data_IF_068057067338
#
_entry.id   IF_068057067338
#
_cell.length_a   1.000
_cell.length_b   1.000
_cell.length_c   1.000
_cell.angle_alpha   90.00
_cell.angle_beta   90.00
_cell.angle_gamma   90.00
#
_symmetry.space_group_name_H-M   'P 1'
#
loop_
_entity.id
_entity.type
_entity.pdbx_description
1 polymer ?
#
# COMPACT_ATOMS: atom_id res chain seq x y z
N UNK A 1 -32.43 11.98 -21.08
CA UNK A 1 -32.58 11.37 -22.40
C UNK A 1 -31.14 10.68 -22.90
N UNK A 2 -31.41 9.46 -23.70
CA UNK A 2 -30.37 8.99 -24.06
C UNK A 2 -29.57 7.57 -22.99
N UNK A 3 -29.82 6.51 -23.58
CA UNK A 3 -29.41 5.14 -23.13
C UNK A 3 -30.43 3.82 -23.30
N UNK A 4 -31.51 3.98 -23.97
CA UNK A 4 -32.31 3.12 -24.67
C UNK A 4 -32.12 2.55 -25.70
N UNK A 5 -31.64 3.17 -26.42
CA UNK A 5 -31.88 3.15 -28.30
C UNK A 5 -30.38 1.85 -28.55
N UNK A 6 -29.57 1.80 -28.14
CA UNK A 6 -28.39 0.72 -28.35
C UNK A 6 -28.91 -0.55 -28.50
N UNK A 7 -29.69 -0.83 -27.22
CA UNK A 7 -30.11 -2.27 -26.89
C UNK A 7 -31.23 -2.71 -27.50
N UNK A 8 -32.41 -1.77 -27.76
CA UNK A 8 -33.10 -2.13 -28.46
C UNK A 8 -32.77 -2.75 -30.13
N UNK A 9 -31.99 -1.97 -30.45
CA UNK A 9 -31.38 -1.91 -31.88
C UNK A 9 -30.72 -3.31 -32.07
N UNK A 10 -29.84 -3.51 -31.16
CA UNK A 10 -29.62 -5.07 -30.54
C UNK A 10 -29.97 -6.03 -31.00
N UNK A 11 -30.88 -5.94 -30.41
CA UNK A 11 -32.56 -7.20 -30.00
C UNK A 11 -32.68 -6.85 -31.47
N UNK A 12 -33.58 -5.88 -32.12
CA UNK A 12 -34.03 -5.91 -33.39
C UNK A 12 -33.21 -6.26 -34.50
N UNK A 13 -31.76 -6.29 -34.47
CA UNK A 13 -31.08 -6.90 -35.33
C UNK A 13 -30.90 -8.28 -35.79
N UNK A 14 -30.55 -8.87 -34.17
CA UNK A 14 -30.63 -10.38 -33.95
C UNK A 14 -31.56 -10.75 -34.33
N UNK A 15 -32.71 -10.02 -33.60
CA UNK A 15 -34.35 -11.09 -34.40
C UNK A 15 -34.47 -11.40 -35.87
N UNK A 16 -34.28 -10.11 -36.51
CA UNK A 16 -34.01 -10.06 -38.16
C UNK A 16 -32.89 -10.68 -38.40
N UNK A 17 -32.06 -11.43 -37.69
CA UNK A 17 -30.57 -11.78 -38.66
C UNK A 17 -31.39 -13.61 -38.74
N UNK A 18 -32.60 -13.92 -36.92
CA UNK A 18 -32.79 -15.07 -36.91
C UNK A 18 -33.51 -15.72 -37.78
N UNK A 19 -34.77 -14.45 -38.42
CA UNK A 19 -35.66 -14.41 -39.49
C UNK A 19 -34.77 -15.09 -40.74
N UNK A 20 -33.84 -14.44 -41.08
CA UNK A 20 -32.90 -14.92 -42.48
C UNK A 20 -32.20 -15.70 -42.06
N UNK A 21 -32.13 -16.31 -41.28
CA UNK A 21 -31.34 -17.47 -41.28
C UNK A 21 -32.38 -18.84 -41.82
N UNK A 22 -32.54 -19.26 -42.98
CA UNK A 22 -33.42 -20.50 -43.83
C UNK A 22 -33.18 -21.57 -41.78
N UNK A 23 -34.53 -21.86 -41.96
CA UNK A 23 -34.83 -23.16 -41.41
C UNK A 23 -33.98 -24.30 -41.59
N UNK A 24 -33.38 -24.67 -40.48
CA UNK A 24 -32.14 -25.76 -40.54
C UNK A 24 -33.08 -27.22 -41.51
N UNK A 25 -33.85 -27.49 -41.62
CA UNK A 25 -35.27 -28.19 -42.40
C UNK A 25 -34.98 -27.84 -43.33
N UNK A 26 -34.63 -26.85 -44.24
CA UNK A 26 -34.61 -26.49 -45.34
C UNK A 26 -33.18 -26.54 -46.06
N UNK A 27 -32.33 -26.55 -45.18
CA UNK A 27 -31.19 -26.53 -45.50
C UNK A 27 -30.50 -28.25 -45.99
N UNK A 28 -31.58 -28.88 -44.61
CA UNK A 28 -31.02 -30.05 -44.43
C UNK A 28 -32.04 -30.79 -45.88
N UNK A 29 -33.04 -30.43 -46.71
CA UNK A 29 -33.56 -30.55 -47.70
C UNK A 29 -33.19 -30.47 -49.03
N UNK A 30 -32.48 -28.95 -49.70
CA UNK A 30 -31.34 -28.56 -50.26
C UNK A 30 -29.94 -29.53 -50.48
N UNK A 31 -29.28 -30.36 -49.15
CA UNK A 31 -28.29 -31.18 -49.55
C UNK A 31 -28.67 -32.46 -50.05
N UNK A 32 -30.20 -32.70 -50.15
CA UNK A 32 -30.47 -34.05 -50.66
C UNK A 32 -31.12 -34.14 -52.03
N UNK A 33 -30.34 -33.15 -52.78
CA UNK A 33 -31.03 -32.55 -54.27
C UNK A 33 -29.62 -32.25 -55.17
N UNK A 34 -28.96 -32.85 -55.29
CA UNK A 34 -27.93 -33.20 -56.18
C UNK A 34 -26.75 -34.17 -55.68
N UNK A 35 -26.71 -35.42 -56.18
CA UNK A 35 -25.82 -36.46 -56.98
C UNK A 35 -25.90 -37.99 -56.06
N UNK A 36 -26.36 -38.65 -57.34
CA UNK A 36 -26.54 -40.19 -57.58
C UNK A 36 -25.11 -40.55 -58.22
N UNK A 37 -23.95 -39.50 -57.48
CA UNK A 37 -22.60 -39.78 -57.93
C UNK A 37 -22.62 -41.14 -56.80
N UNK A 38 -21.71 -42.48 -57.41
CA UNK A 38 -21.36 -43.25 -56.26
C UNK A 38 -20.01 -43.04 -56.29
N UNK A 39 -19.69 -41.67 -55.88
CA UNK A 39 -18.21 -41.42 -55.18
C UNK A 39 -18.17 -42.72 -54.01
N UNK A 40 -17.42 -43.83 -54.81
CA UNK A 40 -16.88 -44.76 -53.87
C UNK A 40 -15.96 -43.49 -53.23
N UNK A 41 -15.98 -43.78 -51.81
CA UNK A 41 -15.54 -42.69 -50.87
C UNK A 41 -14.64 -44.33 -50.24
N UNK A 42 -13.29 -44.16 -51.12
CA UNK A 42 -12.57 -45.04 -50.53
C UNK A 42 -12.46 -45.18 -49.11
N UNK A 43 -12.57 -46.38 -48.79
CA UNK A 43 -12.74 -46.37 -46.61
C UNK A 43 -11.08 -46.32 -46.97
N UNK A 44 -10.64 -44.71 -45.86
CA UNK A 44 -8.91 -44.57 -45.96
C UNK A 44 -8.30 -45.90 -45.72
N UNK A 45 -7.02 -46.57 -45.60
CA UNK A 45 -6.31 -47.57 -45.04
C UNK A 45 -6.10 -46.88 -43.44
N UNK A 46 -6.19 -47.52 -43.05
CA UNK A 46 -5.34 -47.52 -41.25
C UNK A 46 -4.54 -46.54 -41.28
N UNK A 47 -3.16 -47.32 -42.58
CA UNK A 47 -2.38 -46.41 -42.71
C UNK A 47 -2.26 -44.51 -42.76
N UNK A 48 -3.24 -44.35 -43.92
CA UNK A 48 -3.85 -43.10 -44.31
C UNK A 48 -4.57 -42.00 -42.84
N UNK A 49 -4.88 -43.20 -42.45
CA UNK A 49 -5.65 -42.27 -41.27
C UNK A 49 -4.79 -42.10 -39.91
N UNK A 50 -3.51 -42.91 -39.75
CA UNK A 50 -2.45 -42.47 -39.19
C UNK A 50 -1.62 -41.71 -39.68
N UNK A 51 -1.42 -41.36 -40.83
CA UNK A 51 -0.45 -40.29 -41.74
C UNK A 51 -0.93 -38.88 -41.44
N UNK A 52 -2.28 -39.00 -41.78
CA UNK A 52 -3.07 -38.08 -41.36
C UNK A 52 -3.09 -37.46 -39.98
N UNK A 53 -3.64 -37.90 -38.98
CA UNK A 53 -3.35 -37.91 -37.42
C UNK A 53 -2.10 -37.73 -37.37
N UNK A 54 -0.58 -38.05 -37.80
CA UNK A 54 0.77 -37.85 -37.66
C UNK A 54 0.79 -36.36 -37.69
N UNK A 55 0.09 -35.52 -39.08
CA UNK A 55 0.60 -34.02 -39.91
C UNK A 55 -0.23 -33.05 -38.55
N UNK A 56 -1.40 -33.53 -38.88
CA UNK A 56 -2.30 -32.76 -37.61
C UNK A 56 -1.39 -32.39 -36.62
N UNK A 57 -1.28 -33.66 -35.84
CA UNK A 57 -0.07 -33.51 -34.58
C UNK A 57 0.86 -33.05 -34.68
N UNK A 58 1.51 -32.96 -36.06
CA UNK A 58 2.75 -32.31 -36.13
C UNK A 58 2.56 -30.51 -35.83
N UNK A 59 1.15 -30.30 -36.63
CA UNK A 59 1.30 -28.80 -37.21
C UNK A 59 0.47 -28.24 -35.93
N UNK A 60 -0.53 -29.00 -34.75
CA UNK A 60 -0.64 -28.23 -33.60
C UNK A 60 0.38 -28.48 -32.31
N UNK A 61 0.99 -29.09 -32.75
CA UNK A 61 2.77 -28.85 -31.77
C UNK A 61 3.20 -27.38 -31.96
N UNK A 62 3.26 -27.00 -33.76
CA UNK A 62 3.77 -26.17 -33.55
C UNK A 62 3.30 -24.80 -33.53
N UNK A 63 1.94 -24.72 -33.40
CA UNK A 63 1.25 -23.59 -33.04
C UNK A 63 1.22 -23.52 -31.40
N UNK A 64 0.98 -24.82 -30.80
CA UNK A 64 1.25 -24.85 -29.32
C UNK A 64 2.69 -24.04 -28.74
N UNK A 65 3.52 -24.51 -29.68
CA UNK A 65 5.14 -23.76 -29.30
C UNK A 65 4.76 -21.99 -29.69
N UNK A 66 4.46 -21.53 -30.68
CA UNK A 66 4.17 -20.03 -30.96
C UNK A 66 3.39 -19.87 -29.78
N UNK A 67 2.15 -20.51 -29.62
CA UNK A 67 1.11 -19.51 -28.43
C UNK A 67 1.99 -19.33 -27.06
N UNK A 68 2.78 -20.95 -26.74
CA UNK A 68 3.30 -20.28 -25.91
C UNK A 68 3.85 -19.49 -25.42
N UNK A 69 5.22 -19.34 -26.84
CA UNK A 69 6.33 -18.40 -26.95
C UNK A 69 5.72 -16.77 -26.55
N UNK A 70 4.04 -16.91 -27.49
CA UNK A 70 3.20 -15.56 -27.26
C UNK A 70 3.32 -14.98 -25.75
N UNK A 71 2.39 -16.44 -25.21
CA UNK A 71 1.94 -15.94 -23.70
C UNK A 71 3.40 -16.03 -22.89
N UNK A 72 4.30 -16.22 -23.12
CA UNK A 72 6.08 -15.85 -22.65
C UNK A 72 6.43 -14.65 -22.87
N UNK A 73 6.29 -14.15 -23.78
CA UNK A 73 6.35 -12.43 -24.18
C UNK A 73 5.46 -11.49 -23.54
N UNK A 74 3.98 -12.06 -23.21
CA UNK A 74 3.22 -11.45 -23.12
C UNK A 74 3.40 -11.11 -21.63
N UNK A 75 3.52 -12.29 -20.70
CA UNK A 75 3.78 -12.31 -19.25
C UNK A 75 4.90 -11.76 -18.92
N UNK A 76 5.53 -11.70 -19.34
CA UNK A 76 7.29 -10.79 -19.63
C UNK A 76 7.19 -9.45 -19.46
N UNK A 77 6.53 -8.98 -20.06
CA UNK A 77 6.30 -7.88 -20.36
C UNK A 77 5.01 -7.38 -19.49
N UNK A 78 4.20 -8.05 -18.95
CA UNK A 78 3.00 -7.25 -17.72
C UNK A 78 3.88 -7.65 -16.38
N UNK A 79 4.93 -8.79 -16.13
CA UNK A 79 5.66 -8.62 -14.82
C UNK A 79 7.14 -8.06 -14.46
N UNK A 80 7.40 -7.19 -16.29
CA UNK A 80 8.16 -5.87 -16.19
C UNK A 80 7.27 -4.82 -15.21
N UNK A 81 6.50 -4.75 -16.26
CA UNK A 81 4.84 -3.26 -15.39
C UNK A 81 4.87 -3.74 -14.24
N UNK A 82 4.19 -4.65 -13.57
CA UNK A 82 4.04 -4.90 -12.00
C UNK A 82 5.54 -4.50 -10.99
N UNK A 83 6.64 -5.05 -11.62
CA UNK A 83 8.05 -4.71 -10.89
C UNK A 83 8.00 -3.15 -10.36
N UNK A 84 8.10 -2.60 -11.83
CA UNK A 84 8.05 -1.23 -11.78
C UNK A 84 6.84 -0.37 -11.09
N UNK A 85 5.70 -0.92 -10.99
CA UNK A 85 4.67 0.14 -10.27
C UNK A 85 4.89 -0.53 -8.91
N UNK A 86 5.27 -1.20 -8.50
CA UNK A 86 5.86 -2.22 -6.72
C UNK A 86 6.71 -0.69 -6.58
N UNK A 87 8.14 -1.30 -7.09
CA UNK A 87 9.04 0.06 -6.68
C UNK A 87 8.37 1.43 -6.79
N UNK A 88 7.87 1.86 -7.72
CA UNK A 88 7.65 3.30 -7.33
C UNK A 88 6.37 3.36 -6.12
N UNK A 89 5.73 2.43 -6.45
CA UNK A 89 4.96 2.73 -4.62
C UNK A 89 5.39 2.74 -3.40
N UNK A 90 6.76 1.91 -3.56
CA UNK A 90 7.45 1.48 -2.33
C UNK A 90 8.35 2.95 -2.19
N UNK A 91 9.09 3.33 -3.18
CA UNK A 91 9.94 4.52 -3.12
C UNK A 91 8.79 6.01 -2.48
N UNK A 92 7.64 5.83 -3.20
CA UNK A 92 7.18 7.05 -2.61
C UNK A 92 6.46 6.63 -1.46
N UNK A 93 6.18 5.36 -0.97
CA UNK A 93 6.36 5.45 1.03
C UNK A 93 7.03 6.10 1.77
N UNK A 94 8.38 5.82 1.05
CA UNK A 94 9.44 5.64 1.85
C UNK A 94 9.80 7.35 1.94
N UNK A 95 9.83 7.89 0.71
CA UNK A 95 9.87 9.58 0.43
C UNK A 95 8.91 10.24 1.55
N UNK A 96 7.30 9.65 1.29
CA UNK A 96 6.09 10.16 2.36
C UNK A 96 6.64 9.69 3.63
N UNK A 97 7.40 8.95 4.13
CA UNK A 97 7.51 8.26 5.65
C UNK A 97 9.04 9.53 6.04
N UNK A 98 9.90 9.69 5.56
CA UNK A 98 10.95 10.61 5.68
C UNK A 98 10.21 12.11 5.74
N UNK A 99 9.43 12.16 4.75
CA UNK A 99 8.89 13.57 4.54
C UNK A 99 8.06 14.19 5.96
N UNK A 100 7.53 13.04 6.56
CA UNK A 100 6.29 13.01 7.80
C UNK A 100 7.24 13.32 8.59
N UNK A 101 8.43 12.60 8.85
CA UNK A 101 9.48 12.40 9.73
C UNK A 101 10.25 13.80 10.05
N UNK A 102 10.63 14.48 8.85
CA UNK A 102 11.08 15.41 8.86
C UNK A 102 10.29 16.26 9.56
N UNK A 103 9.05 17.01 9.04
CA UNK A 103 8.18 17.28 9.82
C UNK A 103 7.86 17.64 11.02
N UNK A 104 8.04 16.15 11.58
CA UNK A 104 7.39 16.29 13.22
C UNK A 104 9.24 16.73 13.85
N UNK A 105 10.17 16.70 12.91
CA UNK A 105 11.47 16.99 13.70
C UNK A 105 11.65 18.11 13.56
N UNK A 106 11.02 19.00 12.62
CA UNK A 106 10.85 20.68 12.75
C UNK A 106 9.99 20.95 13.90
N UNK A 107 8.43 20.63 13.64
CA UNK A 107 7.53 20.63 15.12
C UNK A 107 8.67 20.49 15.91
N UNK A 108 8.75 19.32 16.33
CA UNK A 108 9.84 19.02 17.96
C UNK A 108 10.76 19.95 18.01
N UNK A 109 11.61 21.00 17.28
CA UNK A 109 12.74 21.42 17.32
C UNK A 109 12.28 22.81 17.73
N UNK A 110 11.24 23.08 16.88
CA UNK A 110 10.46 24.51 17.17
C UNK A 110 9.68 24.57 18.85
N UNK A 111 8.93 23.33 18.97
CA UNK A 111 8.57 23.53 19.97
C UNK A 111 9.59 23.46 21.28
N UNK A 112 10.76 22.97 21.21
CA UNK A 112 11.74 23.19 22.25
C UNK A 112 12.53 24.12 22.28
N UNK A 113 12.61 25.39 20.88
CA UNK A 113 13.67 26.38 21.02
C UNK A 113 12.28 27.44 21.85
N UNK A 114 10.85 27.16 21.87
CA UNK A 114 10.10 28.37 22.23
C UNK A 114 10.05 27.51 23.95
N UNK A 115 10.51 26.62 24.43
CA UNK A 115 10.02 26.05 25.64
C UNK A 115 11.39 26.54 26.04
N UNK A 116 12.71 26.26 25.29
CA UNK A 116 13.93 26.88 25.94
C UNK A 116 13.80 28.45 26.06
N UNK A 117 13.42 29.29 25.06
CA UNK A 117 12.90 30.43 25.11
C UNK A 117 12.29 31.18 26.58
N UNK A 118 11.14 30.53 26.89
CA UNK A 118 9.92 30.86 28.05
C UNK A 118 11.10 30.31 29.49
N UNK A 119 11.63 29.37 29.38
CA UNK A 119 12.26 28.82 30.13
C UNK A 119 13.42 29.94 31.28
N UNK A 120 14.41 30.29 30.01
CA UNK A 120 15.39 31.18 29.99
C UNK A 120 14.76 32.58 30.92
N UNK A 121 13.41 32.62 30.36
CA UNK A 121 12.65 34.19 30.88
C UNK A 121 12.05 33.88 32.26
N UNK A 122 12.21 32.63 32.47
CA UNK A 122 11.55 32.24 34.24
C UNK A 122 10.15 31.89 34.36
N UNK A 123 9.23 31.86 33.27
CA UNK A 123 8.38 31.59 32.62
C UNK A 123 7.79 30.48 33.12
N UNK A 124 8.46 29.39 34.01
CA UNK A 124 8.21 27.76 33.96
C UNK A 124 7.03 27.49 33.36
N UNK A 125 5.85 28.03 33.51
CA UNK A 125 4.52 27.41 33.59
C UNK A 125 4.33 27.29 31.89
N UNK A 126 4.80 28.37 31.02
CA UNK A 126 4.78 27.89 29.44
C UNK A 126 6.00 27.46 28.92
N UNK A 127 7.40 27.39 29.43
CA UNK A 127 7.55 26.22 29.26
C UNK A 127 7.74 24.83 29.28
N UNK A 128 6.74 24.28 30.27
CA UNK A 128 6.25 23.18 30.42
C UNK A 128 4.95 23.08 29.59
N UNK A 129 4.20 23.58 29.57
CA UNK A 129 3.65 23.85 28.06
C UNK A 129 3.93 23.48 26.69
N UNK A 130 4.78 23.97 26.52
CA UNK A 130 6.07 23.75 24.74
C UNK A 130 6.37 22.40 25.28
N UNK A 131 6.88 22.00 26.50
CA UNK A 131 7.92 20.47 26.58
C UNK A 131 7.11 19.68 26.43
N UNK A 132 5.74 19.47 27.15
CA UNK A 132 4.65 18.45 26.66
C UNK A 132 4.18 18.58 25.62
N UNK A 133 4.02 19.56 24.59
CA UNK A 133 3.89 19.70 23.25
C UNK A 133 5.05 18.62 22.60
N UNK A 134 5.94 18.82 22.66
CA UNK A 134 7.29 18.34 22.07
C UNK A 134 7.63 16.95 22.74
N UNK A 135 7.00 16.54 23.88
CA UNK A 135 7.34 15.33 24.30
C UNK A 135 6.05 14.39 23.45
N UNK A 136 4.67 15.13 23.11
CA UNK A 136 3.57 14.59 22.20
C UNK A 136 4.30 14.12 20.75
N UNK A 137 5.21 14.61 20.67
CA UNK A 137 5.94 14.40 19.34
C UNK A 137 7.34 13.15 19.39
N UNK A 138 7.92 13.14 20.18
CA UNK A 138 8.70 12.13 20.95
C UNK A 138 8.94 11.78 22.33
N UNK A 139 8.08 11.07 22.25
CA UNK A 139 7.64 10.64 23.80
C UNK A 139 8.61 10.04 24.84
N UNK A 140 9.57 9.16 24.52
CA UNK A 140 10.51 8.49 24.86
C UNK A 140 11.82 9.22 24.76
N UNK A 141 12.09 10.40 24.29
CA UNK A 141 12.98 11.60 23.69
C UNK A 141 13.61 11.48 24.97
N UNK A 142 15.21 10.97 25.67
CA UNK A 142 15.60 11.62 26.98
C UNK A 142 15.47 13.43 27.16
N UNK A 143 16.20 14.07 25.93
CA UNK A 143 15.80 15.45 26.18
C UNK A 143 15.09 16.15 26.79
N UNK A 144 13.67 16.03 26.07
CA UNK A 144 12.50 16.45 26.48
C UNK A 144 12.07 16.11 27.48
N UNK A 145 12.64 14.96 28.03
CA UNK A 145 11.49 14.76 29.41
C UNK A 145 12.16 15.49 30.40
N UNK A 146 13.68 15.34 30.05
CA UNK A 146 14.78 16.17 30.60
C UNK A 146 13.77 17.31 30.79
N UNK A 147 14.42 18.44 29.68
CA UNK A 147 13.59 19.64 30.11
C UNK A 147 12.33 19.85 30.68
N UNK A 148 11.46 18.88 30.44
CA UNK A 148 10.02 18.89 31.43
C UNK A 148 9.71 18.81 32.82
N UNK A 149 10.85 17.65 33.19
CA UNK A 149 11.07 17.56 34.64
C UNK A 149 12.19 18.53 35.24
N UNK A 150 12.88 19.29 34.48
CA UNK A 150 13.51 20.43 35.15
C UNK A 150 12.56 21.65 34.68
N UNK A 151 11.72 21.95 34.00
CA UNK A 151 10.68 23.39 34.02
C UNK A 151 9.67 23.02 35.63
N UNK A 152 9.37 21.49 35.62
CA UNK A 152 8.72 21.73 36.99
C UNK A 152 9.20 21.65 38.19
N UNK A 153 10.58 21.05 38.29
CA UNK A 153 11.22 21.10 39.41
C UNK A 153 11.34 23.14 39.74
N UNK A 154 11.70 23.85 38.78
CA UNK A 154 11.66 25.28 38.87
C UNK A 154 10.62 26.02 39.47
N UNK A 155 9.20 24.88 38.89
CA UNK A 155 7.80 25.52 39.26
C UNK A 155 7.84 24.99 40.67
N UNK A 156 7.98 23.44 41.33
CA UNK A 156 7.86 23.35 42.29
C UNK A 156 8.89 24.31 43.54
N UNK A 157 9.65 25.04 42.60
CA UNK A 157 10.85 25.42 43.90
C UNK A 157 10.45 27.05 44.11
N UNK A 158 10.01 27.74 42.74
CA UNK A 158 9.44 28.98 42.78
C UNK A 158 7.89 29.54 43.14
N UNK A 159 7.13 28.13 42.85
CA UNK A 159 5.81 28.57 43.28
C UNK A 159 5.31 27.52 43.59
N UNK A 160 5.77 26.59 44.32
CA UNK A 160 4.96 25.46 45.00
C UNK A 160 3.81 24.61 44.26
N UNK A 161 3.89 24.80 42.92
CA UNK A 161 3.47 24.00 42.30
C UNK A 161 3.83 22.57 41.55
N UNK A 162 3.21 22.01 41.02
CA UNK A 162 3.52 20.64 40.64
C UNK A 162 4.70 19.36 41.09
N UNK A 163 5.01 20.02 41.80
CA UNK A 163 6.11 18.88 43.16
C UNK A 163 5.67 18.03 42.44
N UNK A 164 4.56 17.12 42.91
CA UNK A 164 4.32 15.65 42.72
C UNK A 164 4.38 15.23 41.20
N UNK A 165 4.16 16.18 40.85
CA UNK A 165 4.10 15.91 39.11
C UNK A 165 6.36 15.68 38.51
N UNK A 166 6.47 16.22 39.14
CA UNK A 166 8.08 16.78 38.68
C UNK A 166 8.84 15.19 39.13
N UNK A 167 8.42 15.18 40.89
CA UNK A 167 8.98 13.60 41.58
C UNK A 167 8.76 12.51 40.58
N UNK A 168 7.64 12.47 40.09
CA UNK A 168 7.14 11.12 39.62
C UNK A 168 7.46 11.11 38.01
N UNK A 169 7.82 11.96 37.38
CA UNK A 169 8.72 12.45 36.45
C UNK A 169 10.40 11.71 36.18
N UNK A 170 10.48 12.55 37.58
CA UNK A 170 12.02 12.06 37.56
C UNK A 170 12.49 10.82 37.64
N UNK A 171 11.21 9.93 38.93
CA UNK A 171 11.69 8.35 39.04
C UNK A 171 11.57 7.63 37.93
N UNK A 172 10.65 8.16 37.28
CA UNK A 172 10.18 7.30 35.58
C UNK A 172 11.75 7.31 34.79
N UNK A 173 11.94 8.76 35.07
CA UNK A 173 13.64 8.70 34.24
C UNK A 173 14.95 8.56 34.90
N UNK A 174 14.38 7.73 35.75
CA UNK A 174 15.71 7.32 36.24
C UNK A 174 15.37 5.59 36.14
N UNK A 175 14.16 5.38 35.84
CA UNK A 175 13.86 3.79 35.87
C UNK A 175 13.89 3.70 33.78
N UNK A 176 14.28 4.90 32.92
CA UNK A 176 14.20 4.36 32.06
C UNK A 176 15.69 4.71 30.91
N UNK A 177 16.64 5.94 31.70
CA UNK A 177 17.79 6.16 31.31
C UNK A 177 18.48 6.07 32.80
N UNK A 178 18.92 4.91 33.20
CA UNK A 178 19.62 4.96 34.31
C UNK A 178 21.30 5.03 34.09
N UNK A 179 21.76 4.94 32.68
CA UNK A 179 23.23 5.65 32.26
C UNK A 179 23.11 7.39 32.58
N UNK A 180 21.72 8.59 32.74
CA UNK A 180 21.73 9.30 32.97
C UNK A 180 21.48 9.67 34.51
N UNK A 181 22.28 8.82 35.17
CA UNK A 181 21.79 8.82 36.76
C UNK A 181 21.98 10.49 37.57
N UNK A 182 23.69 10.66 37.07
CA UNK A 182 23.99 11.92 37.77
C UNK A 182 23.71 12.97 37.13
N UNK A 183 22.86 13.43 35.75
CA UNK A 183 22.64 14.29 35.18
C UNK A 183 21.03 14.89 36.26
N UNK A 184 20.14 13.24 36.45
CA UNK A 184 19.07 13.04 37.13
C UNK A 184 19.23 13.77 38.79
N UNK A 185 20.14 13.33 39.24
CA UNK A 185 20.64 14.04 40.51
C UNK A 185 20.44 15.49 40.81
N UNK A 186 20.85 16.03 39.70
CA UNK A 186 20.68 17.45 40.20
C UNK A 186 19.46 18.47 40.20
N UNK A 187 18.41 17.41 39.36
CA UNK A 187 17.23 18.02 39.43
C UNK A 187 16.46 17.23 40.83
N UNK A 188 17.05 16.43 41.69
CA UNK A 188 16.43 15.45 42.16
C UNK A 188 17.08 16.67 43.67
N UNK A 189 18.03 17.00 43.80
CA UNK A 189 18.69 18.04 44.90
C UNK A 189 17.49 19.11 45.25
N UNK A 190 17.08 19.81 43.92
CA UNK A 190 15.86 20.88 43.85
C UNK A 190 14.74 20.20 44.27
N UNK A 191 14.54 18.71 44.24
CA UNK A 191 13.14 18.58 44.83
C UNK A 191 13.41 17.59 46.31
N UNK A 192 14.62 18.09 47.23
CA UNK A 192 14.29 17.36 48.56
C UNK A 192 12.79 17.51 49.45
N UNK A 193 12.09 18.18 49.21
CA UNK A 193 11.18 18.07 49.97
C UNK A 193 9.88 16.92 49.85
N UNK A 194 9.96 16.52 48.62
CA UNK A 194 9.35 15.86 47.82
C UNK A 194 10.09 14.34 47.97
N UNK A 195 11.39 13.97 48.62
CA UNK A 195 11.86 12.71 48.90
C UNK A 195 12.49 12.48 49.98
#
# INVERSE_FOLDING_TARGET
MLGGESIRGVISSLRNNETLLRSKVLLEKENLKDTEGKSSLKKASEEEIQQIGKKIRKENRKEKKILIGIAILITSVFTYFTINVIRQNTVDTESIEILKFQEKENEFLILIEKGDEWFEKGKWSNSVFYYEQAKEVFQKNYEINYRLVRSYSFQCESEFKNCHKAKELLDKLFFMFPDKEKELLEIKEKLEYEY
#
